data_IF_860266220087
#
_entry.id   IF_860266220087
#
_cell.length_a   1.000
_cell.length_b   1.000
_cell.length_c   1.000
_cell.angle_alpha   90.00
_cell.angle_beta   90.00
_cell.angle_gamma   90.00
#
_symmetry.space_group_name_H-M   'P 1'
#
loop_
_entity.id
_entity.type
_entity.pdbx_description
1 polymer ?
#
# COMPACT_ATOMS: atom_id res chain seq x y z
N UNK A 1 -20.40 -15.38 8.33
CA UNK A 1 -21.05 -14.16 8.15
C UNK A 1 -20.13 -13.15 7.96
N UNK A 2 -18.72 -12.93 8.75
CA UNK A 2 -17.45 -12.34 8.66
C UNK A 2 -17.09 -11.67 7.59
N UNK A 3 -16.49 -12.53 6.69
CA UNK A 3 -16.20 -12.30 5.44
C UNK A 3 -16.60 -11.67 3.91
N UNK A 4 -18.20 -11.61 4.48
CA UNK A 4 -19.00 -10.66 3.61
C UNK A 4 -18.59 -9.15 4.33
N UNK A 5 -18.75 -9.11 5.92
CA UNK A 5 -18.98 -7.84 6.43
C UNK A 5 -17.70 -7.27 5.91
N UNK A 6 -16.45 -8.06 5.68
CA UNK A 6 -14.83 -7.27 6.10
C UNK A 6 -14.66 -6.81 4.51
N UNK A 7 -15.71 -7.80 3.59
CA UNK A 7 -15.87 -7.61 2.14
C UNK A 7 -15.87 -5.85 1.67
N UNK A 8 -16.96 -5.56 2.56
CA UNK A 8 -17.92 -4.38 2.42
C UNK A 8 -17.14 -3.10 2.75
N UNK A 9 -16.26 -3.31 4.11
CA UNK A 9 -15.08 -2.13 4.64
C UNK A 9 -14.29 -1.97 3.62
N UNK A 10 -13.64 -3.15 2.87
CA UNK A 10 -12.37 -3.13 2.21
C UNK A 10 -12.26 -3.23 1.00
N UNK A 11 -13.89 -2.91 0.39
CA UNK A 11 -14.18 -2.72 -0.87
C UNK A 11 -14.49 -0.80 -0.82
N UNK A 12 -14.48 -0.13 0.85
CA UNK A 12 -15.24 1.14 0.39
C UNK A 12 -13.89 2.57 -0.44
N UNK A 13 -14.39 3.35 -0.46
CA UNK A 13 -13.41 4.33 -1.13
C UNK A 13 -13.34 5.39 -0.16
N UNK A 14 -13.06 5.15 1.39
CA UNK A 14 -13.65 6.03 2.37
C UNK A 14 -12.08 6.31 2.88
N UNK A 15 -11.59 8.07 3.36
CA UNK A 15 -10.19 8.14 3.52
C UNK A 15 -10.03 8.18 4.85
N UNK A 16 -10.89 7.03 5.46
CA UNK A 16 -10.88 6.82 7.10
C UNK A 16 -10.84 5.09 7.42
N UNK A 17 -10.61 4.75 6.39
CA UNK A 17 -10.62 2.74 6.77
C UNK A 17 -9.94 2.09 7.44
N UNK A 18 -8.50 2.50 7.78
CA UNK A 18 -7.97 2.18 9.03
C UNK A 18 -8.85 1.47 10.31
N UNK A 19 -8.96 3.58 10.14
CA UNK A 19 -9.89 3.62 11.48
C UNK A 19 -11.12 2.56 11.79
N UNK A 20 -11.98 2.79 10.59
CA UNK A 20 -13.87 2.41 10.56
C UNK A 20 -13.52 1.00 10.34
N UNK A 21 -12.28 -0.02 9.81
CA UNK A 21 -11.93 -1.16 10.17
C UNK A 21 -11.70 -1.57 11.74
N UNK A 22 -10.53 -1.24 12.19
CA UNK A 22 -10.68 -1.31 13.36
C UNK A 22 -11.77 -1.31 14.19
N UNK A 23 -12.77 -0.25 14.28
CA UNK A 23 -13.75 -0.11 14.89
C UNK A 23 -15.33 -1.48 14.74
N UNK A 24 -14.83 -2.20 13.47
CA UNK A 24 -16.21 -2.67 12.89
C UNK A 24 -15.46 -4.34 12.25
N UNK A 25 -14.05 -4.32 12.46
CA UNK A 25 -14.01 -5.83 12.23
C UNK A 25 -12.26 -5.57 13.38
N UNK A 26 -12.20 -5.58 14.40
CA UNK A 26 -10.67 -5.12 15.27
C UNK A 26 -9.79 -6.31 15.37
N UNK A 27 -9.11 -6.17 15.57
CA UNK A 27 -7.70 -7.10 15.78
C UNK A 27 -7.41 -7.89 14.43
N UNK A 28 -7.01 -7.11 13.33
CA UNK A 28 -6.97 -7.83 11.88
C UNK A 28 -7.81 -9.16 11.56
N UNK A 29 -9.16 -9.53 12.22
CA UNK A 29 -10.06 -10.48 12.19
C UNK A 29 -10.07 -10.90 10.46
N UNK A 30 -9.99 -9.81 9.62
CA UNK A 30 -10.55 -10.23 8.32
C UNK A 30 -8.87 -10.74 7.29
N UNK A 31 -7.91 -10.74 8.03
CA UNK A 31 -6.74 -11.51 7.26
C UNK A 31 -6.90 -12.38 7.15
N UNK A 32 -8.02 -13.27 8.09
CA UNK A 32 -7.96 -14.71 7.97
C UNK A 32 -9.22 -15.24 6.79
N UNK A 33 -9.74 -14.23 5.94
CA UNK A 33 -10.35 -14.19 4.57
C UNK A 33 -9.89 -13.11 3.76
N UNK A 34 -10.16 -14.18 2.48
CA UNK A 34 -9.86 -13.29 1.24
C UNK A 34 -10.88 -12.01 0.98
N UNK A 35 -10.42 -11.40 0.95
CA UNK A 35 -11.72 -9.93 1.30
C UNK A 35 -11.48 -9.04 -0.45
N UNK A 36 -10.10 -8.92 -1.19
CA UNK A 36 -10.29 -8.57 -2.59
C UNK A 36 -10.96 -9.66 -3.04
N UNK A 37 -12.28 -8.96 -4.13
CA UNK A 37 -12.86 -9.93 -5.00
C UNK A 37 -12.11 -10.31 -6.45
N UNK A 38 -12.03 -11.07 -6.85
CA UNK A 38 -11.09 -11.96 -7.92
C UNK A 38 -9.36 -12.03 -7.12
N UNK A 39 -9.08 -11.60 -5.95
CA UNK A 39 -7.55 -12.02 -4.97
C UNK A 39 -7.57 -13.51 -5.37
N UNK A 40 -6.21 -13.85 -5.39
CA UNK A 40 -5.59 -15.01 -5.66
C UNK A 40 -5.61 -15.94 -3.97
N UNK A 41 -6.10 -15.09 -2.54
CA UNK A 41 -6.28 -15.32 -1.11
C UNK A 41 -5.89 -14.78 -0.52
N UNK A 42 -5.66 -14.90 0.74
CA UNK A 42 -5.25 -14.24 1.81
C UNK A 42 -3.81 -13.95 1.57
N UNK A 43 -3.36 -12.75 2.01
CA UNK A 43 -1.35 -12.47 1.80
C UNK A 43 -0.78 -13.17 2.98
N UNK A 44 -0.25 -14.49 3.01
CA UNK A 44 0.95 -15.58 3.23
C UNK A 44 1.73 -14.65 3.74
N UNK A 45 2.04 -15.45 5.55
CA UNK A 45 2.90 -14.63 6.07
C UNK A 45 4.55 -14.68 5.31
N UNK A 46 4.79 -15.81 4.58
CA UNK A 46 5.86 -16.06 3.64
C UNK A 46 6.10 -15.38 2.55
N UNK A 47 4.76 -14.43 2.65
CA UNK A 47 4.59 -13.92 1.16
C UNK A 47 5.75 -12.77 0.77
N UNK A 48 6.66 -12.66 -0.02
CA UNK A 48 6.96 -11.33 -1.14
C UNK A 48 6.08 -10.39 -1.01
N UNK A 49 6.30 -9.03 -0.67
CA UNK A 49 5.36 -7.97 -0.54
C UNK A 49 6.33 -6.97 -1.47
N UNK A 50 5.60 -6.03 -2.33
CA UNK A 50 6.97 -4.76 -2.68
C UNK A 50 5.88 -3.23 -2.60
N UNK A 51 6.83 -2.27 -2.37
CA UNK A 51 6.09 -0.93 -2.23
C UNK A 51 7.09 -0.20 -3.27
N UNK A 52 6.12 0.35 -4.05
CA UNK A 52 7.04 1.54 -4.99
C UNK A 52 6.88 2.49 -4.88
N UNK A 53 7.99 3.28 -4.71
CA UNK A 53 8.46 5.09 -4.13
C UNK A 53 7.95 5.59 -4.94
N UNK A 54 7.19 6.75 -5.16
CA UNK A 54 6.75 7.57 -5.70
C UNK A 54 7.10 9.13 -6.12
N UNK A 55 7.86 9.83 -6.83
CA UNK A 55 8.47 10.99 -6.91
C UNK A 55 7.18 11.75 -7.55
N UNK A 56 6.23 13.34 -6.76
CA UNK A 56 6.76 13.88 -5.88
C UNK A 56 5.67 13.68 -4.77
N UNK A 57 5.03 12.05 -4.96
CA UNK A 57 3.82 11.88 -3.53
C UNK A 57 4.57 11.12 -2.08
N UNK A 58 5.85 10.93 -2.73
CA UNK A 58 6.38 10.14 -1.23
C UNK A 58 7.84 10.60 -0.88
N UNK A 59 8.36 11.77 -1.94
CA UNK A 59 9.70 12.54 -1.58
C UNK A 59 9.37 14.06 -1.08
N UNK A 60 10.27 14.08 -0.47
CA UNK A 60 10.18 15.81 0.09
C UNK A 60 11.29 16.30 -0.89
N UNK A 61 11.24 17.81 -0.86
CA UNK A 61 12.35 18.76 -1.25
C UNK A 61 13.34 18.39 -1.82
N UNK A 62 14.14 17.78 -0.91
CA UNK A 62 15.42 17.30 -0.84
C UNK A 62 15.64 16.02 -1.44
N UNK A 63 14.40 15.23 -1.85
CA UNK A 63 14.41 14.17 -3.06
C UNK A 63 14.48 12.74 -1.58
N UNK A 64 14.38 13.07 -0.60
CA UNK A 64 14.30 12.15 0.39
C UNK A 64 13.18 11.64 0.63
N UNK A 65 12.72 10.01 0.91
CA UNK A 65 11.35 9.63 1.47
C UNK A 65 10.71 10.66 2.68
N UNK A 66 9.61 11.10 2.27
CA UNK A 66 9.08 11.86 3.21
C UNK A 66 9.02 11.74 4.15
N UNK A 67 8.02 12.35 5.28
CA UNK A 67 7.87 11.32 6.81
C UNK A 67 6.62 11.05 6.40
N UNK A 68 5.75 11.98 5.26
CA UNK A 68 4.66 11.24 5.04
C UNK A 68 4.11 10.22 4.14
N UNK A 69 5.63 9.44 3.82
CA UNK A 69 5.00 8.59 2.80
C UNK A 69 4.17 7.21 3.22
N UNK A 70 4.43 7.32 4.35
CA UNK A 70 3.40 5.72 4.67
C UNK A 70 2.16 6.40 5.57
N UNK A 71 1.55 7.57 5.46
CA UNK A 71 0.50 8.47 6.28
C UNK A 71 -0.81 7.48 5.36
N UNK A 72 -0.89 6.91 4.43
CA UNK A 72 -1.91 5.95 3.58
C UNK A 72 -1.82 4.84 4.90
N UNK A 73 -0.97 3.94 5.81
CA UNK A 73 -0.98 3.17 6.28
C UNK A 73 -2.48 3.36 7.73
N UNK A 74 -2.29 4.65 7.92
CA UNK A 74 -3.24 4.73 9.01
C UNK A 74 -4.76 5.41 8.53
N UNK A 75 -4.77 5.98 6.96
CA UNK A 75 -5.69 6.49 6.30
C UNK A 75 -6.38 5.83 5.80
N UNK A 76 -6.31 5.63 4.31
CA UNK A 76 -7.25 4.79 3.31
C UNK A 76 -6.45 2.96 2.94
N UNK A 77 -5.21 3.09 3.11
CA UNK A 77 -4.37 1.89 3.11
C UNK A 77 -3.11 2.03 2.30
N UNK A 78 -2.06 1.41 2.49
CA UNK A 78 -0.54 1.52 2.29
C UNK A 78 -0.62 0.24 0.96
N UNK A 79 -0.87 0.82 -0.44
CA UNK A 79 -0.51 -0.14 -1.70
C UNK A 79 0.76 -0.40 -1.68
N UNK A 80 0.53 -1.78 -1.67
CA UNK A 80 1.60 -2.78 -1.68
C UNK A 80 1.23 -3.82 -2.74
N UNK A 81 2.49 -4.56 -3.50
CA UNK A 81 2.55 -5.53 -4.91
C UNK A 81 2.81 -6.65 -4.13
N UNK A 82 2.25 -7.66 -4.63
CA UNK A 82 2.60 -9.00 -4.34
C UNK A 82 3.29 -9.43 -5.59
N UNK A 83 4.56 -10.91 -4.82
CA UNK A 83 5.55 -11.11 -5.44
C UNK A 83 4.99 -12.13 -6.56
N UNK A 84 4.19 -12.71 -6.35
CA UNK A 84 3.21 -13.70 -7.64
C UNK A 84 2.80 -12.71 -8.63
N UNK A 85 2.71 -11.24 -8.49
CA UNK A 85 2.47 -10.51 -9.20
C UNK A 85 3.23 -11.38 -10.65
N UNK A 86 2.31 -11.61 -12.05
CA UNK A 86 2.98 -11.03 -13.31
C UNK A 86 3.53 -9.64 -13.84
N UNK A 87 4.32 -9.81 -15.05
CA UNK A 87 4.80 -8.21 -15.40
C UNK A 87 3.25 -7.63 -15.85
N UNK A 88 2.40 -7.69 -16.45
CA UNK A 88 1.15 -7.63 -17.03
C UNK A 88 0.44 -6.51 -15.72
N UNK A 89 0.33 -7.25 -14.75
CA UNK A 89 -0.18 -7.12 -13.85
C UNK A 89 0.59 -6.07 -12.68
N UNK A 90 1.92 -5.77 -12.76
CA UNK A 90 2.75 -4.78 -12.02
C UNK A 90 2.77 -3.52 -12.99
N UNK A 91 3.12 -3.74 -14.12
CA UNK A 91 2.46 -3.01 -15.50
C UNK A 91 0.90 -2.01 -15.30
N UNK A 92 0.20 -2.66 -15.20
CA UNK A 92 -1.01 -1.97 -15.03
C UNK A 92 -1.76 -1.06 -13.33
N UNK A 93 -0.52 -1.69 -12.56
CA UNK A 93 -0.37 -0.67 -11.06
C UNK A 93 0.30 0.04 -10.98
N UNK A 94 1.56 0.11 -11.72
CA UNK A 94 2.43 0.85 -12.03
C UNK A 94 2.01 1.90 -13.10
N UNK A 95 1.16 1.68 -14.09
CA UNK A 95 0.52 2.86 -14.74
C UNK A 95 -0.17 3.77 -13.62
N UNK A 96 -1.37 2.81 -13.04
CA UNK A 96 -2.24 3.32 -12.62
C UNK A 96 -1.68 4.49 -11.37
N UNK A 97 -0.22 4.20 -10.63
CA UNK A 97 0.72 5.07 -9.94
C UNK A 97 0.99 6.27 -10.26
N UNK A 98 1.60 5.97 -12.00
CA UNK A 98 2.54 6.90 -12.36
C UNK A 98 1.21 7.52 -12.81
N UNK A 99 -0.10 7.63 -13.05
CA UNK A 99 -1.11 8.53 -13.72
C UNK A 99 -1.40 9.83 -12.74
N UNK A 100 -1.20 10.62 -14.05
CA UNK A 100 -1.71 12.08 -13.90
C UNK A 100 -2.61 12.69 -14.28
N UNK A 101 -3.53 13.68 -13.72
CA UNK A 101 -4.76 14.68 -14.03
C UNK A 101 -3.69 15.41 -14.82
N UNK A 102 -4.25 15.97 -15.84
CA UNK A 102 -4.00 17.34 -17.03
C UNK A 102 -3.43 18.14 -16.14
N UNK A 103 -2.16 18.68 -16.51
CA UNK A 103 -1.56 19.87 -15.87
C UNK A 103 -1.16 19.78 -14.34
N UNK A 104 -0.79 18.59 -14.01
CA UNK A 104 -0.31 17.86 -12.54
C UNK A 104 1.04 17.18 -13.57
N UNK A 105 2.27 17.76 -11.81
CA UNK A 105 3.73 16.93 -12.37
C UNK A 105 3.42 15.83 -13.14
N UNK A 106 4.15 15.35 -13.67
CA UNK A 106 5.17 13.97 -14.07
C UNK A 106 5.57 12.98 -12.92
N UNK A 107 4.77 11.97 -12.53
CA UNK A 107 5.17 10.95 -11.45
C UNK A 107 6.14 10.14 -11.99
N UNK A 108 7.42 9.53 -11.05
CA UNK A 108 8.43 8.68 -11.53
C UNK A 108 8.52 7.34 -10.14
N UNK A 109 8.41 6.35 -10.22
CA UNK A 109 8.61 5.02 -9.63
C UNK A 109 10.42 5.56 -9.41
N UNK A 110 11.04 6.07 -8.06
CA UNK A 110 12.25 6.15 -7.91
C UNK A 110 12.63 4.40 -6.84
N UNK A 111 12.32 4.12 -6.32
CA UNK A 111 12.73 2.95 -5.56
C UNK A 111 11.13 1.94 -5.53
N UNK A 112 11.63 0.48 -5.54
CA UNK A 112 11.05 -0.71 -4.84
C UNK A 112 11.83 -1.00 -3.72
N UNK A 113 10.77 -1.13 -2.63
CA UNK A 113 10.96 -1.79 -1.60
C UNK A 113 10.39 -2.78 -1.63
N UNK A 114 11.12 -4.02 -1.29
CA UNK A 114 11.01 -5.41 -0.40
C UNK A 114 10.99 -5.54 0.63
N UNK A 115 9.92 -6.24 1.03
CA UNK A 115 10.22 -7.27 2.42
C UNK A 115 9.10 -8.32 2.68
N UNK A 116 8.80 -8.83 3.98
CA UNK A 116 8.34 -10.71 3.80
C UNK A 116 7.23 -10.24 4.96
N UNK A 117 5.83 -10.40 4.48
CA UNK A 117 4.80 -10.08 5.16
C UNK A 117 4.62 -10.15 6.72
N UNK A 118 5.60 -11.78 6.74
CA UNK A 118 5.35 -11.39 8.50
C UNK A 118 6.06 -10.44 9.44
N UNK A 119 7.18 -9.91 8.47
CA UNK A 119 7.77 -8.88 9.17
C UNK A 119 6.75 -7.79 9.64
N UNK A 120 5.74 -7.49 8.98
CA UNK A 120 4.84 -6.13 8.67
C UNK A 120 4.00 -6.93 10.08
N UNK A 121 3.37 -8.02 10.07
CA UNK A 121 2.61 -8.53 11.03
C UNK A 121 3.30 -8.75 12.78
N UNK A 122 4.60 -8.70 12.72
CA UNK A 122 5.27 -8.84 13.73
C UNK A 122 5.19 -7.69 14.59
N UNK A 123 5.54 -6.48 13.87
CA UNK A 123 5.27 -5.06 14.75
C UNK A 123 4.54 -5.13 15.69
N UNK A 124 4.77 -4.77 16.39
CA UNK A 124 4.16 -4.35 18.07
C UNK A 124 4.10 -3.11 18.27
N UNK A 125 3.38 -2.28 18.53
CA UNK A 125 3.47 -1.09 19.47
C UNK A 125 3.09 -0.95 20.67
N UNK A 126 3.37 0.00 22.01
CA UNK A 126 2.63 0.17 23.18
C UNK A 126 1.51 1.10 23.13
N UNK A 127 0.41 0.42 22.99
CA UNK A 127 -0.39 1.82 23.98
C UNK A 127 -1.51 1.21 24.82
N UNK A 128 -1.50 2.30 25.49
CA UNK A 128 -2.01 2.51 27.13
C UNK A 128 -1.84 1.63 27.90
N UNK A 129 -0.33 0.76 28.06
CA UNK A 129 0.32 -0.49 28.79
C UNK A 129 0.33 -1.85 28.24
N UNK A 130 -0.82 -1.78 27.06
CA UNK A 130 -0.82 -3.27 26.23
C UNK A 130 0.25 -3.01 25.06
N UNK A 131 0.67 -4.14 25.10
CA UNK A 131 1.81 -4.53 24.08
C UNK A 131 0.31 -5.45 22.46
N UNK A 132 0.34 -4.25 21.65
CA UNK A 132 -0.59 -4.82 20.54
C UNK A 132 -0.06 -5.11 19.14
N UNK A 133 -0.57 -5.37 18.34
CA UNK A 133 0.10 -5.75 16.97
C UNK A 133 0.14 -4.33 16.33
N UNK A 134 0.72 -3.81 15.18
CA UNK A 134 0.65 -2.27 14.52
C UNK A 134 -0.23 -2.55 13.31
N UNK A 135 0.04 -3.33 12.66
CA UNK A 135 -0.30 -3.46 11.35
C UNK A 135 -1.33 -4.64 10.76
N UNK A 136 -2.02 -4.34 10.15
CA UNK A 136 -3.24 -5.41 8.99
C UNK A 136 -2.76 -5.59 7.80
N UNK A 137 -2.80 -6.76 7.23
CA UNK A 137 -2.15 -6.76 5.95
C UNK A 137 -3.68 -7.61 5.28
N UNK A 138 -3.81 -7.00 4.34
CA UNK A 138 -5.21 -7.20 3.72
C UNK A 138 -4.73 -7.84 1.87
N UNK A 139 -5.81 -8.91 1.12
CA UNK A 139 -5.50 -8.99 -0.30
C UNK A 139 -6.88 -8.01 -0.73
N UNK A 140 -6.35 -7.45 -1.90
CA UNK A 140 -7.55 -6.46 -2.45
C UNK A 140 -7.13 -6.61 -3.94
N UNK A 141 -8.42 -6.21 -4.53
CA UNK A 141 -8.31 -6.03 -6.14
C UNK A 141 -8.01 -4.21 -6.53
N UNK A 142 -7.65 -3.75 -7.23
CA UNK A 142 -7.57 -2.62 -7.41
C UNK A 142 -7.98 -2.56 -9.33
N UNK A 143 -9.11 -1.50 -9.48
CA UNK A 143 -9.60 -1.57 -10.69
C UNK A 143 -8.07 -0.78 -11.39
N UNK A 144 -8.31 -0.95 -12.88
CA UNK A 144 -7.13 -0.55 -13.67
C UNK A 144 -7.91 0.78 -14.28
N UNK A 145 -7.06 2.45 -14.28
CA UNK A 145 -7.58 3.25 -14.47
C UNK A 145 -7.87 3.76 -16.48
N UNK A 146 -6.81 3.04 -17.03
CA UNK A 146 -6.99 3.33 -18.19
C UNK A 146 -7.44 1.69 -19.06
N UNK A 147 -7.35 0.84 -18.55
CA UNK A 147 -8.20 -0.36 -19.22
C UNK A 147 -9.21 -1.19 -18.47
N UNK A 148 -10.32 0.25 -18.60
CA UNK A 148 -11.39 -0.21 -17.08
C UNK A 148 -12.64 -1.02 -17.87
N UNK A 149 -12.39 -1.97 -18.58
CA UNK A 149 -12.95 -2.85 -19.58
C UNK A 149 -12.15 -4.45 -19.01
N UNK A 150 -11.17 -4.14 -18.31
CA UNK A 150 -10.23 -5.44 -17.86
C UNK A 150 -10.66 -6.03 -16.90
N UNK A 151 -10.33 -6.95 -16.21
CA UNK A 151 -10.83 -7.10 -15.16
C UNK A 151 -9.57 -6.70 -13.63
N UNK A 152 -10.07 -6.15 -12.88
CA UNK A 152 -8.84 -5.83 -11.61
C UNK A 152 -7.69 -6.03 -11.12
N UNK A 153 -6.50 -5.88 -10.88
CA UNK A 153 -5.48 -6.11 -10.78
C UNK A 153 -5.54 -7.30 -9.69
N UNK A 154 -5.15 -8.54 -9.88
CA UNK A 154 -5.40 -9.22 -8.64
C UNK A 154 -4.61 -9.57 -7.54
N UNK A 155 -3.75 -8.82 -7.93
CA UNK A 155 -2.05 -9.13 -7.05
C UNK A 155 -2.04 -8.18 -6.62
N UNK A 156 -2.71 -7.20 -5.96
CA UNK A 156 -2.57 -6.14 -5.06
C UNK A 156 -2.96 -6.58 -3.76
N UNK A 157 -2.63 -5.69 -2.65
CA UNK A 157 -2.88 -5.29 -0.97
C UNK A 157 -2.86 -4.18 -0.59
N UNK A 158 -3.21 -4.43 0.49
CA UNK A 158 -3.05 -3.04 1.37
C UNK A 158 -2.40 -3.27 3.00
N UNK A 159 -1.55 -2.52 3.55
CA UNK A 159 -1.02 -2.37 4.70
C UNK A 159 -1.55 -1.32 4.95
N UNK A 160 -2.81 -1.45 6.58
CA UNK A 160 -3.18 -1.32 7.38
C UNK A 160 -2.92 -0.80 8.55
N UNK A 161 -2.72 0.06 9.25
CA UNK A 161 -2.48 0.27 10.51
C UNK A 161 -3.66 -0.06 11.81
N UNK A 162 -3.50 -0.37 13.03
CA UNK A 162 -4.51 -0.70 13.87
C UNK A 162 -4.43 0.75 14.84
N UNK A 163 -5.82 1.54 13.93
CA UNK A 163 -5.71 2.67 15.00
C UNK A 163 -6.55 2.47 16.49
N UNK A 164 -5.73 2.00 17.37
CA UNK A 164 -6.19 1.40 18.80
C UNK A 164 -5.96 2.46 19.96
N UNK A 165 -5.36 3.83 19.72
CA UNK A 165 -4.70 5.02 20.74
C UNK A 165 -6.32 5.62 21.12
N UNK A 166 -5.80 5.55 22.28
CA UNK A 166 -7.25 6.71 23.89
C UNK A 166 -5.95 7.51 24.25
N UNK A 167 -6.57 8.81 24.82
CA UNK A 167 -6.16 9.15 25.47
C UNK A 167 -5.22 8.88 26.57
N UNK A 168 -3.94 9.00 27.14
CA UNK A 168 -3.13 9.84 26.39
C UNK A 168 -2.67 10.57 25.35
N UNK A 169 -2.12 9.51 24.38
CA UNK A 169 -2.22 8.84 23.07
C UNK A 169 -2.45 9.98 22.08
N UNK A 170 -2.14 10.66 21.37
CA UNK A 170 -2.29 11.61 20.27
C UNK A 170 -2.57 10.93 19.15
N UNK A 171 -3.13 11.36 18.57
CA UNK A 171 -3.37 10.55 16.71
C UNK A 171 -1.74 10.97 15.95
N UNK A 172 -1.11 12.22 16.35
CA UNK A 172 -0.24 12.54 15.93
C UNK A 172 1.14 11.79 16.69
N UNK A 173 1.08 11.67 18.03
CA UNK A 173 1.92 10.20 18.45
C UNK A 173 1.75 9.06 17.79
N UNK A 174 0.87 8.33 17.70
CA UNK A 174 0.59 7.26 17.15
C UNK A 174 1.60 7.05 15.19
N UNK A 175 0.72 8.27 14.78
CA UNK A 175 1.23 8.25 13.61
C UNK A 175 2.59 8.59 13.40
N UNK A 176 3.43 9.31 14.06
CA UNK A 176 4.73 9.19 14.19
C UNK A 176 5.36 8.40 14.26
N UNK A 177 4.88 7.06 15.37
CA UNK A 177 5.62 5.73 15.48
C UNK A 177 5.33 4.77 14.20
N UNK A 178 4.27 4.65 13.95
CA UNK A 178 3.76 4.13 12.57
C UNK A 178 4.78 4.04 11.47
N UNK A 179 4.82 5.30 11.46
CA UNK A 179 6.07 5.79 10.21
C UNK A 179 7.02 5.40 10.32
N UNK A 180 7.95 5.34 11.81
CA UNK A 180 9.01 5.05 12.31
C UNK A 180 9.21 3.86 11.85
N UNK A 181 7.94 3.00 12.36
CA UNK A 181 7.69 1.51 12.35
C UNK A 181 7.85 1.14 10.50
N UNK A 182 7.25 1.64 9.97
CA UNK A 182 7.07 1.32 8.62
C UNK A 182 8.14 1.62 7.80
N UNK A 183 9.10 2.88 8.46
CA UNK A 183 10.25 3.35 7.16
C UNK A 183 11.26 2.46 7.58
N UNK A 184 11.56 2.31 9.26
CA UNK A 184 12.43 0.82 9.46
C UNK A 184 12.66 -0.64 8.70
N UNK A 185 11.33 -1.23 9.00
CA UNK A 185 11.00 -2.20 7.87
C UNK A 185 10.99 -2.16 6.34
N UNK A 186 10.22 -1.07 6.02
CA UNK A 186 10.14 -1.28 4.35
C UNK A 186 11.39 -0.52 3.80
N UNK A 187 12.28 0.66 4.92
CA UNK A 187 13.63 0.72 3.55
C UNK A 187 14.97 -0.41 4.17
N UNK A 188 14.17 -1.57 4.31
CA UNK A 188 15.49 -2.62 4.66
C UNK A 188 16.37 -3.13 3.64
N UNK A 189 14.98 -3.07 2.52
CA UNK A 189 15.46 -3.65 1.37
C UNK A 189 15.16 -2.60 0.08
N UNK A 190 16.45 -2.24 -0.66
CA UNK A 190 16.00 -1.62 -1.69
C UNK A 190 16.68 -2.21 -3.03
N UNK A 191 15.39 -1.85 -4.10
CA UNK A 191 15.45 -2.29 -5.39
C UNK A 191 16.03 -0.59 -6.10
N UNK A 192 16.81 -0.75 -7.04
CA UNK A 192 16.57 0.13 -7.66
C UNK A 192 15.60 -0.75 -9.41
N UNK A 193 14.80 0.73 -9.53
CA UNK A 193 13.72 0.74 -10.78
C UNK A 193 14.69 -0.51 -11.67
N UNK A 194 15.92 0.20 -12.61
CA UNK A 194 15.91 -0.87 -13.46
C UNK A 194 17.00 -2.51 -12.95
N UNK A 195 16.27 -2.22 -12.16
CA UNK A 195 16.92 -4.28 -11.57
C UNK A 195 15.48 -4.62 -11.12
N UNK A 196 14.93 -4.10 -11.26
CA UNK A 196 13.29 -5.07 -10.82
C UNK A 196 12.75 -5.73 -12.14
N UNK A 197 12.60 -6.68 -12.54
CA UNK A 197 11.86 -7.52 -13.59
C UNK A 197 12.35 -6.89 -14.89
N UNK A 198 14.11 -6.67 -15.01
CA UNK A 198 14.26 -6.47 -16.31
C UNK A 198 13.90 -5.27 -16.82
N UNK A 199 13.82 -4.38 -15.50
CA UNK A 199 14.07 -2.89 -15.94
C UNK A 199 12.37 -2.41 -16.39
N UNK A 200 11.47 -3.38 -15.92
CA UNK A 200 10.22 -2.85 -16.36
C UNK A 200 9.89 -1.49 -15.86
N UNK A 201 10.28 -0.93 -14.69
CA UNK A 201 8.97 -0.03 -14.22
C UNK A 201 10.39 1.22 -14.13
N UNK A 202 11.65 0.58 -15.11
CA UNK A 202 12.71 1.83 -15.50
C UNK A 202 11.81 2.07 -17.02
N UNK A 203 11.53 1.46 -17.87
CA UNK A 203 10.87 1.89 -19.06
C UNK A 203 9.31 2.62 -18.84
N UNK A 204 8.79 2.08 -17.60
CA UNK A 204 7.30 2.81 -17.00
C UNK A 204 7.84 4.01 -16.71
N UNK A 205 8.78 4.59 -15.93
CA UNK A 205 9.15 5.60 -15.82
C UNK A 205 8.79 6.32 -17.25
N UNK A 206 9.90 6.13 -17.75
CA UNK A 206 10.28 6.85 -19.72
C UNK A 206 8.72 7.16 -20.71
N UNK A 207 8.08 6.10 -20.51
CA UNK A 207 6.69 6.22 -20.67
C UNK A 207 5.84 7.10 -20.17
N UNK A 208 6.20 7.06 -18.66
CA UNK A 208 5.48 8.59 -17.84
C UNK A 208 6.16 9.94 -18.30
N UNK A 209 7.11 9.94 -18.60
CA UNK A 209 7.94 11.31 -18.73
C UNK A 209 7.45 11.74 -19.98
N UNK A 210 7.32 10.72 -21.06
CA UNK A 210 6.81 11.24 -22.13
C UNK A 210 5.82 11.19 -22.22
N UNK A 211 4.84 11.42 -21.12
CA UNK A 211 2.94 11.70 -21.10
C UNK A 211 1.94 11.30 -21.41
N UNK A 212 2.41 9.31 -21.49
CA UNK A 212 1.55 8.86 -21.90
C UNK A 212 0.60 8.14 -20.88
N UNK A 213 0.63 8.79 -19.66
CA UNK A 213 0.07 8.51 -18.52
C UNK A 213 -0.75 9.55 -18.21
N UNK A 214 -0.83 10.49 -18.77
CA UNK A 214 -2.30 11.28 -18.52
C UNK A 214 -3.46 11.14 -18.36
N UNK A 215 -4.42 11.12 -17.58
CA UNK A 215 -5.88 10.86 -18.03
C UNK A 215 -6.86 11.59 -18.59
N UNK A 216 -7.73 11.35 -19.15
CA UNK A 216 -8.30 12.25 -20.16
C UNK A 216 -9.24 13.13 -18.91
N UNK A 217 -9.59 14.09 -19.22
CA UNK A 217 -10.55 15.09 -18.28
C UNK A 217 -11.55 14.79 -17.46
#
# INVERSE_FOLDING_TARGET
MRCAECRKWLGGTGRRLARDLEEHCPACECEQHSVGDGSPGIVQNGETLYRMFVDPVDVDSDGRLARAAFSKAYEDGLSILRERANDAEVEALAIDILSTKPGKPTKKVLAIFRFVCVSVRQEMIVYNNACVRAFCVYDQTVPRIFEQGLAPVPTHGIVLARRMYVPPVTARQFEHDCNVTLHRLIAAERIEVADFRDGLIHRLNERSAAGEFVRAA
#
